data_IF_436263889569
#
_entry.id   IF_436263889569
#
_cell.length_a   1.000
_cell.length_b   1.000
_cell.length_c   1.000
_cell.angle_alpha   90.00
_cell.angle_beta   90.00
_cell.angle_gamma   90.00
#
_symmetry.space_group_name_H-M   'P 1'
#
loop_
_entity.id
_entity.type
_entity.pdbx_description
1 polymer ?
#
# COMPACT_ATOMS: atom_id res chain seq x y z
N UNK A 1 25.63 -61.47 31.55
CA UNK A 1 25.51 -59.71 31.78
C UNK A 1 24.93 -59.62 29.95
N UNK A 2 23.90 -59.55 29.86
CA UNK A 2 23.09 -57.96 29.78
C UNK A 2 23.19 -57.37 28.63
N UNK A 3 22.21 -57.85 27.42
CA UNK A 3 22.43 -57.17 26.19
C UNK A 3 20.52 -56.26 26.83
N UNK A 4 21.14 -54.55 26.56
CA UNK A 4 20.18 -53.86 26.68
C UNK A 4 19.90 -53.28 25.18
N UNK A 5 18.65 -53.78 24.48
CA UNK A 5 17.43 -52.88 23.83
C UNK A 5 17.46 -51.42 23.63
N UNK A 6 17.58 -50.75 22.60
CA UNK A 6 17.43 -49.39 22.31
C UNK A 6 16.30 -49.22 21.65
N UNK A 7 15.37 -49.16 22.32
CA UNK A 7 14.02 -48.90 21.62
C UNK A 7 13.51 -47.44 20.89
N UNK A 8 13.39 -47.43 19.52
CA UNK A 8 13.29 -46.23 18.98
C UNK A 8 11.94 -44.90 19.31
N UNK A 9 12.88 -43.65 19.25
CA UNK A 9 11.92 -42.68 19.51
C UNK A 9 11.44 -42.09 17.47
N UNK A 10 10.25 -42.47 17.28
CA UNK A 10 9.62 -41.88 15.33
C UNK A 10 9.70 -40.64 16.01
N UNK A 11 10.19 -39.61 15.08
CA UNK A 11 9.58 -37.92 15.42
C UNK A 11 8.24 -38.15 15.37
N UNK A 12 6.99 -37.27 16.01
CA UNK A 12 5.53 -36.73 16.38
C UNK A 12 5.43 -36.54 14.95
N UNK A 13 4.58 -36.70 13.85
CA UNK A 13 3.96 -36.25 12.93
C UNK A 13 3.57 -34.96 13.36
N UNK A 14 4.12 -33.75 12.80
CA UNK A 14 3.50 -32.18 12.93
C UNK A 14 2.35 -32.50 11.88
N UNK A 15 1.42 -32.91 12.55
CA UNK A 15 -0.32 -32.36 11.38
C UNK A 15 -0.29 -31.18 11.01
N UNK A 16 -0.18 -30.93 9.75
CA UNK A 16 -0.32 -29.43 9.05
C UNK A 16 -1.53 -29.06 9.60
N UNK A 17 -1.79 -28.08 9.81
CA UNK A 17 -3.06 -27.23 10.51
C UNK A 17 -4.05 -27.44 9.23
N UNK A 18 -5.67 -27.49 9.54
CA UNK A 18 -5.93 -27.43 7.98
C UNK A 18 -6.09 -25.80 7.63
N UNK A 19 -5.93 -26.07 6.35
CA UNK A 19 -5.74 -24.63 5.92
C UNK A 19 -7.15 -24.23 5.80
N UNK A 20 -7.27 -22.16 5.79
CA UNK A 20 -8.76 -21.76 5.69
C UNK A 20 -9.89 -22.13 4.74
N UNK A 21 -10.84 -22.39 5.25
CA UNK A 21 -11.94 -22.73 4.63
C UNK A 21 -12.49 -22.27 3.65
N UNK A 22 -12.85 -22.35 2.39
CA UNK A 22 -13.18 -21.56 1.30
C UNK A 22 -14.54 -20.06 1.87
N UNK A 23 -15.23 -21.16 2.59
CA UNK A 23 -16.23 -19.74 2.76
C UNK A 23 -14.83 -18.76 4.30
N UNK A 24 -14.37 -19.02 4.64
CA UNK A 24 -13.19 -18.17 5.51
C UNK A 24 -12.71 -17.30 4.72
N UNK A 25 -11.92 -17.56 3.38
CA UNK A 25 -11.37 -16.90 2.24
C UNK A 25 -12.27 -16.36 2.06
N UNK A 26 -14.11 -16.50 1.23
CA UNK A 26 -15.01 -15.44 1.47
C UNK A 26 -14.91 -14.08 2.16
N UNK A 27 -15.28 -14.47 3.42
CA UNK A 27 -15.29 -13.34 4.28
C UNK A 27 -14.18 -12.78 4.28
N UNK A 28 -12.94 -13.36 4.71
CA UNK A 28 -11.57 -12.62 4.42
C UNK A 28 -11.55 -11.07 3.45
N UNK A 29 -12.24 -11.99 2.27
CA UNK A 29 -11.75 -11.46 0.98
C UNK A 29 -13.30 -9.93 0.72
N UNK A 30 -14.02 -10.21 1.36
CA UNK A 30 -15.11 -9.22 1.57
C UNK A 30 -14.85 -8.02 2.47
N UNK A 31 -14.35 -8.59 3.57
CA UNK A 31 -13.35 -7.57 4.82
C UNK A 31 -12.71 -6.82 4.49
N UNK A 32 -11.61 -7.17 3.45
CA UNK A 32 -10.11 -6.34 2.86
C UNK A 32 -10.97 -5.79 1.65
N UNK A 33 -12.02 -5.94 0.70
CA UNK A 33 -12.57 -5.28 -0.01
C UNK A 33 -13.26 -4.10 -0.05
N UNK A 34 -14.32 -4.47 0.97
CA UNK A 34 -15.07 -3.39 1.57
C UNK A 34 -13.84 -2.36 2.48
N UNK A 35 -12.96 -3.02 3.41
CA UNK A 35 -12.38 -1.74 3.88
C UNK A 35 -11.68 -0.66 3.29
N UNK A 36 -11.23 -1.48 1.83
CA UNK A 36 -10.38 -0.99 1.20
C UNK A 36 -11.54 0.26 0.17
N UNK A 37 -12.48 -0.12 0.15
CA UNK A 37 -12.88 1.19 -0.75
C UNK A 37 -13.76 1.71 0.48
N UNK A 38 -13.96 1.40 1.33
CA UNK A 38 -14.34 2.42 2.35
C UNK A 38 -12.84 3.71 2.97
N UNK A 39 -12.08 3.18 2.70
CA UNK A 39 -10.13 4.15 2.95
C UNK A 39 -10.73 5.26 2.05
N UNK A 40 -10.69 4.58 0.96
CA UNK A 40 -10.73 4.96 -0.80
C UNK A 40 -12.04 6.49 -0.39
N UNK A 41 -13.18 5.89 -0.15
CA UNK A 41 -14.32 6.78 0.17
C UNK A 41 -14.17 7.93 1.09
N UNK A 42 -13.46 7.54 2.46
CA UNK A 42 -13.03 8.26 3.23
C UNK A 42 -12.01 9.48 2.91
N UNK A 43 -10.73 8.79 2.42
CA UNK A 43 -9.83 9.95 1.76
C UNK A 43 -10.47 10.89 0.72
N UNK A 44 -11.30 10.58 -0.42
CA UNK A 44 -12.16 11.82 -0.77
C UNK A 44 -12.81 12.96 -0.08
N UNK A 45 -14.11 12.01 0.66
CA UNK A 45 -14.50 12.79 1.60
C UNK A 45 -14.21 13.62 2.35
N UNK A 46 -12.52 13.38 3.18
CA UNK A 46 -12.05 14.27 3.89
C UNK A 46 -11.31 15.47 3.58
N UNK A 47 -10.70 14.81 2.17
CA UNK A 47 -10.12 15.72 1.57
C UNK A 47 -10.74 16.63 1.30
N UNK A 48 -12.13 16.75 0.40
CA UNK A 48 -13.17 17.72 -0.13
C UNK A 48 -13.60 19.04 1.35
N UNK A 49 -13.59 17.78 2.25
CA UNK A 49 -14.26 18.97 3.44
C UNK A 49 -12.78 19.61 3.96
N UNK A 50 -11.68 18.93 3.80
CA UNK A 50 -10.52 19.66 3.94
C UNK A 50 -10.21 21.32 3.11
N UNK A 51 -10.01 21.06 2.12
CA UNK A 51 -10.22 21.85 0.90
C UNK A 51 -10.18 23.35 1.00
N UNK A 52 -11.52 23.93 2.16
CA UNK A 52 -12.05 25.30 1.84
C UNK A 52 -11.13 25.49 3.46
N UNK A 53 -10.51 24.63 4.01
CA UNK A 53 -9.73 25.56 5.28
C UNK A 53 -8.36 25.83 4.84
N UNK A 54 -8.00 25.46 3.77
CA UNK A 54 -6.63 25.80 2.80
C UNK A 54 -7.39 27.27 2.49
N UNK A 55 -5.87 27.97 2.16
CA UNK A 55 -5.57 29.01 1.44
C UNK A 55 -6.44 29.18 0.54
N UNK A 56 -7.10 30.39 -0.06
CA UNK A 56 -6.89 30.30 -1.43
C UNK A 56 -5.72 30.04 -2.42
N UNK A 57 -4.93 30.72 -2.31
CA UNK A 57 -3.63 30.00 -2.81
C UNK A 57 -3.59 28.85 -2.95
N UNK A 58 -3.11 28.33 -1.89
CA UNK A 58 -2.79 26.37 -1.80
C UNK A 58 -4.21 25.95 -2.29
N UNK A 59 -5.41 26.51 -1.90
CA UNK A 59 -6.56 25.37 -2.91
C UNK A 59 -6.53 25.32 -4.32
N UNK A 60 -5.84 26.64 -4.75
CA UNK A 60 -5.53 27.02 -6.27
C UNK A 60 -4.58 25.92 -6.94
N UNK A 61 -3.82 25.80 -6.03
CA UNK A 61 -2.62 24.79 -6.04
C UNK A 61 -2.90 23.37 -6.74
N UNK A 62 -3.91 22.74 -5.59
CA UNK A 62 -4.10 21.36 -6.19
C UNK A 62 -4.54 21.31 -7.56
N UNK A 63 -4.03 20.36 -7.95
CA UNK A 63 -3.67 19.65 -9.48
C UNK A 63 -5.13 18.67 -9.66
N UNK A 64 -4.80 18.94 -10.69
CA UNK A 64 -5.92 17.71 -11.07
C UNK A 64 -5.67 16.04 -10.90
N UNK A 65 -6.53 15.27 -10.42
CA UNK A 65 -6.20 14.08 -10.43
C UNK A 65 -5.44 13.04 -11.48
N UNK A 66 -4.41 12.30 -10.87
CA UNK A 66 -3.82 11.71 -12.12
C UNK A 66 -4.89 10.48 -12.71
N UNK A 67 -4.25 10.21 -13.96
CA UNK A 67 -4.67 9.08 -14.46
C UNK A 67 -4.17 7.60 -13.96
N UNK A 68 -5.05 6.12 -14.05
CA UNK A 68 -4.70 5.04 -13.57
C UNK A 68 -2.94 4.95 -14.27
N UNK A 69 -2.91 5.32 -15.63
CA UNK A 69 -1.75 4.87 -16.10
C UNK A 69 -0.55 5.78 -15.83
N UNK A 70 -0.95 6.70 -15.11
CA UNK A 70 -0.15 8.06 -14.83
C UNK A 70 0.57 7.02 -13.21
N UNK A 71 -0.30 6.71 -12.26
CA UNK A 71 -0.18 6.30 -11.03
C UNK A 71 0.54 4.79 -11.18
N UNK A 72 0.11 3.77 -12.28
CA UNK A 72 1.05 2.55 -12.70
C UNK A 72 2.08 2.80 -13.08
N UNK A 73 2.70 4.06 -13.73
CA UNK A 73 3.72 4.15 -15.05
C UNK A 73 4.85 4.52 -13.23
N UNK A 74 4.32 5.48 -12.52
CA UNK A 74 5.31 5.79 -11.15
C UNK A 74 5.42 4.88 -10.33
N UNK A 75 4.38 3.94 -10.04
CA UNK A 75 4.29 2.58 -8.95
C UNK A 75 5.73 1.55 -9.84
N UNK A 76 5.90 1.64 -11.16
CA UNK A 76 6.70 0.71 -11.71
C UNK A 76 8.41 1.24 -11.44
N UNK A 77 8.14 2.73 -11.74
CA UNK A 77 9.36 3.78 -11.41
C UNK A 77 9.92 3.45 -10.23
N UNK A 78 9.37 3.45 -9.14
CA UNK A 78 9.04 3.31 -7.64
C UNK A 78 9.47 2.14 -7.46
N UNK A 79 9.19 1.00 -8.20
CA UNK A 79 9.96 -0.34 -7.67
C UNK A 79 8.80 -1.12 -6.10
N UNK A 80 7.45 0.05 -6.53
CA UNK A 80 6.26 -0.09 -5.40
C UNK A 80 4.99 -0.14 -5.62
N UNK A 81 4.22 -0.62 -5.03
CA UNK A 81 2.79 -0.59 -4.97
C UNK A 81 2.39 0.71 -3.71
N UNK A 82 1.42 1.12 -4.72
CA UNK A 82 1.08 2.21 -3.90
C UNK A 82 -0.33 2.11 -2.54
N UNK A 83 -0.01 2.15 -1.29
CA UNK A 83 -1.30 2.06 -0.32
C UNK A 83 -2.29 2.41 -0.67
N UNK A 84 -3.54 1.89 -1.13
CA UNK A 84 -4.90 1.91 -1.68
C UNK A 84 -5.60 3.35 -1.45
N UNK A 85 -5.46 3.96 0.04
CA UNK A 85 -5.59 5.36 0.22
C UNK A 85 -4.90 6.14 -0.55
N UNK A 86 -3.48 5.87 -0.67
CA UNK A 86 -2.50 7.09 -1.50
C UNK A 86 -2.40 6.83 -2.93
N UNK A 87 -2.60 5.76 -3.32
CA UNK A 87 -3.41 5.38 -4.80
C UNK A 87 -4.74 6.67 -4.86
N UNK A 88 -5.65 6.55 -4.15
CA UNK A 88 -7.09 7.22 -4.28
C UNK A 88 -6.56 8.82 -4.22
N UNK A 89 -5.44 9.52 -3.22
CA UNK A 89 -5.62 10.48 -3.38
C UNK A 89 -5.10 11.14 -4.18
N UNK A 90 -3.79 10.23 -4.70
CA UNK A 90 -3.18 10.95 -6.41
C UNK A 90 -4.10 10.96 -7.33
N UNK A 91 -5.07 9.74 -7.79
CA UNK A 91 -6.74 9.78 -8.52
C UNK A 91 -7.07 11.01 -8.22
N UNK A 92 -7.49 11.57 -7.04
CA UNK A 92 -8.72 12.87 -7.14
C UNK A 92 -7.62 14.15 -6.98
N UNK A 93 -6.53 14.24 -6.38
CA UNK A 93 -5.35 15.31 -6.63
C UNK A 93 -4.09 14.93 -6.61
N UNK A 94 -3.63 15.36 -7.72
CA UNK A 94 -2.17 15.26 -7.82
C UNK A 94 -1.02 15.84 -6.96
N UNK A 95 -1.06 15.97 -6.04
CA UNK A 95 -0.09 17.06 -5.04
C UNK A 95 -0.38 18.53 -5.32
N UNK A 96 0.16 19.51 -4.73
CA UNK A 96 -0.28 21.04 -5.17
C UNK A 96 1.39 21.30 -6.40
N UNK A 97 1.03 22.26 -7.27
CA UNK A 97 1.64 23.31 -7.87
C UNK A 97 2.81 23.64 -7.23
N UNK A 98 3.93 23.67 -7.07
CA UNK A 98 5.08 24.71 -6.66
C UNK A 98 4.69 26.10 -6.41
N UNK A 99 5.15 26.54 -5.52
CA UNK A 99 4.50 28.42 -5.97
C UNK A 99 5.17 28.69 -4.19
N UNK A 100 5.40 30.50 -4.30
CA UNK A 100 5.48 30.99 -2.57
C UNK A 100 4.32 30.52 -2.13
N UNK A 101 4.60 30.68 -0.65
CA UNK A 101 2.90 30.31 0.35
C UNK A 101 2.00 29.18 0.08
N UNK A 102 2.55 28.23 -0.97
CA UNK A 102 1.99 27.29 -0.74
C UNK A 102 1.64 26.33 -0.29
N UNK A 103 1.03 25.80 0.82
CA UNK A 103 0.89 24.99 1.94
C UNK A 103 -0.13 24.47 1.65
N UNK A 104 0.17 22.96 2.46
CA UNK A 104 -1.25 22.10 2.41
C UNK A 104 -1.20 21.44 3.98
N UNK A 105 -0.20 21.50 4.30
CA UNK A 105 -0.25 21.21 6.42
C UNK A 105 1.15 22.24 6.99
N UNK A 106 0.74 22.62 8.07
CA UNK A 106 1.91 23.16 8.71
C UNK A 106 3.10 23.84 8.44
N UNK A 107 2.89 24.26 7.02
CA UNK A 107 3.82 24.65 5.91
C UNK A 107 4.76 23.79 4.72
N UNK A 108 3.88 22.26 4.89
CA UNK A 108 4.69 21.43 4.26
C UNK A 108 3.58 21.48 3.05
N UNK A 109 4.61 21.06 1.74
CA UNK A 109 3.26 21.29 0.58
C UNK A 109 2.86 20.01 0.15
N UNK A 110 2.23 19.57 -0.49
CA UNK A 110 1.25 18.16 -0.86
C UNK A 110 2.24 17.87 -2.25
N UNK A 111 3.19 17.21 -2.46
CA UNK A 111 4.04 16.65 -3.23
C UNK A 111 2.72 15.97 -4.39
N UNK A 112 3.33 16.02 -5.96
CA UNK A 112 2.98 15.77 -6.82
C UNK A 112 3.61 14.39 -7.05
N UNK A 113 2.78 13.29 -7.97
CA UNK A 113 3.00 11.70 -8.36
C UNK A 113 4.94 11.87 -8.36
N UNK A 114 5.32 12.79 -9.79
CA UNK A 114 6.64 12.99 -10.06
C UNK A 114 7.88 13.50 -8.68
N UNK A 115 7.40 13.62 -7.81
CA UNK A 115 7.85 14.19 -7.08
C UNK A 115 7.78 13.86 -5.34
N UNK A 116 7.38 12.33 -5.49
CA UNK A 116 7.57 11.17 -4.17
C UNK A 116 8.57 10.65 -4.56
N UNK A 117 9.06 11.09 -3.33
CA UNK A 117 10.60 10.11 -3.41
C UNK A 117 10.54 8.93 -2.04
N UNK A 118 11.42 8.35 -2.71
CA UNK A 118 11.44 6.57 -1.79
C UNK A 118 12.41 7.25 -0.34
N UNK A 119 12.56 6.95 0.78
CA UNK A 119 13.40 6.76 1.71
C UNK A 119 13.56 5.70 2.24
N UNK A 120 14.65 4.90 2.57
CA UNK A 120 14.88 3.33 3.22
C UNK A 120 16.00 3.86 4.60
N UNK A 121 14.50 3.38 5.72
CA UNK A 121 15.03 3.57 6.99
C UNK A 121 15.34 1.86 7.16
N UNK A 122 16.23 1.55 8.05
CA UNK A 122 16.42 -0.14 8.34
C UNK A 122 16.24 -0.65 9.78
N UNK A 123 15.43 0.84 10.35
CA UNK A 123 14.86 0.72 11.40
C UNK A 123 13.13 0.64 11.25
N UNK A 124 12.94 0.71 10.41
CA UNK A 124 11.22 1.24 10.11
C UNK A 124 10.42 -0.05 10.78
N UNK A 125 10.88 -1.00 10.34
CA UNK A 125 10.40 -2.13 10.53
C UNK A 125 10.21 -2.67 12.49
N UNK A 126 11.19 -2.51 12.82
CA UNK A 126 11.53 -2.33 14.61
C UNK A 126 10.10 -1.32 15.26
N UNK A 127 9.94 -0.24 14.36
CA UNK A 127 9.30 0.74 15.09
C UNK A 127 8.03 0.25 14.99
N UNK A 128 7.69 -0.26 13.40
CA UNK A 128 5.87 -0.46 12.85
C UNK A 128 5.80 -2.11 13.72
N UNK A 129 6.70 -3.05 14.40
CA UNK A 129 6.38 -4.02 15.42
C UNK A 129 5.88 -3.72 16.94
N UNK A 130 7.18 -2.44 17.24
CA UNK A 130 6.52 -1.80 18.60
C UNK A 130 5.06 -1.16 18.22
N UNK A 131 4.88 -0.17 17.17
CA UNK A 131 3.43 0.61 17.36
C UNK A 131 2.60 -0.53 17.37
N UNK A 132 2.32 -2.30 16.32
CA UNK A 132 1.56 -3.06 16.39
C UNK A 132 1.08 -3.60 17.67
N UNK A 133 2.35 -3.93 18.76
CA UNK A 133 2.75 -4.29 20.36
C UNK A 133 1.40 -3.28 21.08
N UNK A 134 1.69 -2.49 20.63
CA UNK A 134 0.57 -1.12 21.56
C UNK A 134 -0.22 -1.26 20.86
N UNK A 135 -1.28 -1.82 20.08
CA UNK A 135 -2.59 -1.68 19.79
C UNK A 135 -2.28 -0.66 18.26
N UNK A 136 -1.45 0.03 17.87
CA UNK A 136 -1.63 1.26 16.80
C UNK A 136 -1.69 0.19 15.71
N UNK A 137 -2.68 -0.42 15.25
CA UNK A 137 -3.07 -0.99 14.25
C UNK A 137 -3.29 -0.07 12.80
N UNK A 138 -1.95 -0.18 12.17
CA UNK A 138 -2.55 -0.22 10.64
C UNK A 138 -3.14 -1.53 10.20
N UNK A 139 -4.21 -1.11 9.49
CA UNK A 139 -5.02 -2.62 9.13
C UNK A 139 -4.17 -3.16 7.32
N UNK A 140 -3.49 -4.30 8.05
CA UNK A 140 -2.66 -5.31 6.90
C UNK A 140 -3.53 -5.08 5.66
N UNK A 141 -2.58 -5.03 4.64
CA UNK A 141 -2.76 -5.06 3.23
C UNK A 141 -2.35 -6.27 3.08
N UNK A 142 -3.47 -7.07 2.85
CA UNK A 142 -3.39 -8.59 1.83
C UNK A 142 -2.42 -8.19 0.54
N UNK A 143 -1.70 -8.96 0.10
CA UNK A 143 -1.47 -9.18 -1.42
C UNK A 143 -2.28 -9.48 -2.36
N UNK A 144 -2.43 -8.50 -3.80
CA UNK A 144 -3.43 -8.90 -4.68
C UNK A 144 -3.66 -10.09 -4.97
N UNK A 145 -5.02 -10.77 -5.37
CA UNK A 145 -5.02 -11.98 -6.17
C UNK A 145 -4.21 -12.04 -7.18
N UNK A 146 -3.21 -12.84 -7.67
CA UNK A 146 -2.62 -13.16 -9.00
C UNK A 146 -1.19 -12.73 -8.72
N UNK A 147 -0.95 -13.02 -7.04
CA UNK A 147 0.83 -13.28 -6.69
C UNK A 147 0.71 -14.35 -6.05
N UNK A 148 1.10 -15.58 -6.66
CA UNK A 148 1.00 -17.00 -6.35
C UNK A 148 2.68 -17.44 -6.28
N UNK A 149 3.32 -17.39 -4.67
CA UNK A 149 4.65 -18.35 -4.57
C UNK A 149 4.19 -19.17 -5.32
N UNK A 150 4.80 -20.04 -5.89
CA UNK A 150 4.97 -20.78 -7.04
C UNK A 150 5.23 -22.32 -6.34
N UNK A 151 4.23 -23.16 -6.33
CA UNK A 151 4.71 -24.75 -6.27
C UNK A 151 3.98 -25.51 -7.19
N UNK A 152 5.02 -25.81 -8.47
CA UNK A 152 4.44 -26.82 -9.27
C UNK A 152 4.11 -28.29 -8.77
N UNK A 153 3.26 -28.71 -9.61
CA UNK A 153 3.08 -30.03 -10.00
C UNK A 153 1.45 -30.33 -11.06
N UNK A 154 1.79 -31.18 -11.77
CA UNK A 154 1.42 -32.24 -12.41
C UNK A 154 -0.01 -31.88 -13.10
N UNK A 155 -0.19 -32.23 -14.61
CA UNK A 155 -1.40 -32.50 -15.48
C UNK A 155 -2.89 -32.88 -14.98
N UNK A 156 -3.80 -32.52 -16.01
CA UNK A 156 -4.50 -33.46 -16.43
C UNK A 156 -5.58 -33.20 -17.26
N UNK A 157 -6.06 -33.50 -18.57
CA UNK A 157 -6.79 -32.76 -19.30
C UNK A 157 -8.05 -32.95 -19.24
N UNK A 158 -9.44 -32.10 -19.51
CA UNK A 158 -9.87 -31.87 -21.30
C UNK A 158 -11.11 -31.02 -21.28
N UNK A 159 -11.69 -31.11 -22.24
CA UNK A 159 -11.72 -30.17 -23.23
C UNK A 159 -13.48 -29.52 -23.52
N UNK A 160 -13.71 -28.25 -23.48
CA UNK A 160 -15.19 -28.21 -24.16
C UNK A 160 -15.07 -26.75 -25.13
N UNK A 161 -15.37 -27.25 -26.39
CA UNK A 161 -15.84 -26.48 -27.45
C UNK A 161 -15.34 -25.17 -27.95
N UNK A 162 -14.55 -25.15 -28.80
CA UNK A 162 -14.58 -24.26 -30.34
C UNK A 162 -15.66 -24.10 -30.82
N UNK A 163 -16.10 -22.63 -30.65
CA UNK A 163 -17.07 -22.01 -31.84
C UNK A 163 -16.70 -21.17 -32.43
N UNK A 164 -16.21 -20.99 -33.62
CA UNK A 164 -15.23 -19.61 -34.50
C UNK A 164 -15.98 -18.72 -34.72
N UNK A 165 -15.33 -17.82 -34.57
CA UNK A 165 -15.83 -16.17 -35.49
C UNK A 165 -14.63 -15.67 -35.72
N UNK A 166 -14.42 -14.82 -36.68
CA UNK A 166 -13.22 -14.32 -37.16
C UNK A 166 -12.94 -12.76 -36.61
N UNK A 167 -11.40 -12.50 -36.41
CA UNK A 167 -10.93 -11.17 -36.76
C UNK A 167 -9.48 -11.40 -35.62
N UNK A 168 -8.41 -12.11 -36.76
CA UNK A 168 -6.75 -12.13 -36.13
C UNK A 168 -6.45 -10.44 -36.79
N UNK A 169 -6.28 -9.45 -36.02
CA UNK A 169 -4.84 -8.79 -35.84
C UNK A 169 -4.58 -8.92 -34.14
N UNK A 170 -3.42 -9.23 -33.80
CA UNK A 170 -2.27 -9.32 -33.02
C UNK A 170 -2.58 -8.15 -31.69
N UNK A 171 -2.99 -8.45 -30.73
CA UNK A 171 -3.10 -7.89 -29.28
C UNK A 171 -1.71 -8.86 -28.85
N UNK A 172 -0.67 -8.15 -28.79
CA UNK A 172 0.69 -8.95 -28.13
C UNK A 172 0.33 -8.28 -26.59
N UNK A 173 -0.28 -9.48 -25.57
CA UNK A 173 -0.50 -9.01 -23.75
C UNK A 173 1.11 -8.82 -23.88
N UNK A 174 0.93 -7.97 -22.73
CA UNK A 174 2.14 -7.66 -22.09
C UNK A 174 2.36 -8.68 -20.92
N UNK A 175 3.61 -9.44 -21.15
CA UNK A 175 3.97 -10.60 -19.94
C UNK A 175 3.56 -9.40 -18.41
N UNK A 176 3.11 -10.26 -17.76
CA UNK A 176 2.98 -10.15 -16.23
C UNK A 176 4.29 -9.63 -15.41
N UNK A 177 5.16 -8.73 -15.48
CA UNK A 177 6.01 -8.25 -14.61
C UNK A 177 6.05 -8.88 -13.06
N UNK A 178 7.09 -9.54 -12.89
CA UNK A 178 7.29 -10.48 -11.54
C UNK A 178 6.74 -9.41 -10.39
N UNK A 179 6.55 -9.95 -9.00
CA UNK A 179 6.53 -9.14 -7.89
C UNK A 179 7.56 -8.71 -7.76
N UNK A 180 7.74 -7.15 -7.12
CA UNK A 180 8.27 -6.23 -6.53
C UNK A 180 8.05 -6.84 -4.96
N UNK A 181 8.89 -8.11 -4.00
CA UNK A 181 8.63 -8.40 -2.99
C UNK A 181 9.24 -6.94 -2.01
N UNK A 182 9.57 -5.90 -2.15
CA UNK A 182 10.40 -4.79 -1.83
C UNK A 182 10.05 -3.84 -0.86
N UNK A 183 8.46 -3.78 -0.58
CA UNK A 183 8.29 -2.47 0.39
C UNK A 183 8.61 -2.47 1.41
N UNK A 184 9.41 -3.51 2.17
CA UNK A 184 9.29 -3.49 3.70
C UNK A 184 10.37 -2.27 3.89
N UNK A 185 10.39 -1.54 4.80
CA UNK A 185 10.95 -0.60 5.28
C UNK A 185 11.53 0.65 4.56
N UNK A 186 10.67 1.12 3.39
CA UNK A 186 10.25 1.92 2.48
C UNK A 186 9.32 3.15 3.53
N UNK A 187 9.49 4.66 2.91
CA UNK A 187 8.76 5.14 2.92
C UNK A 187 8.42 6.20 1.93
N UNK A 188 7.37 6.31 1.94
CA UNK A 188 7.27 7.41 0.54
C UNK A 188 6.78 8.93 1.46
N UNK A 189 7.90 9.91 0.83
CA UNK A 189 6.95 11.24 1.15
C UNK A 189 6.48 11.49 0.40
N UNK A 190 5.24 11.81 1.45
CA UNK A 190 4.39 12.67 0.17
C UNK A 190 3.74 14.15 0.59
N UNK A 191 4.26 14.57 1.59
CA UNK A 191 4.26 16.28 2.23
C UNK A 191 5.66 16.73 2.28
N UNK A 192 6.27 18.07 1.79
CA UNK A 192 7.17 18.27 2.63
C UNK A 192 7.39 19.79 2.59
N UNK A 193 8.15 20.07 3.61
CA UNK A 193 8.12 21.84 3.22
C UNK A 193 10.02 21.92 2.06
N UNK A 194 10.15 23.24 1.90
CA UNK A 194 10.90 23.71 1.02
C UNK A 194 12.31 23.26 1.62
N UNK A 195 13.01 22.94 3.02
CA UNK A 195 13.97 22.35 3.48
C UNK A 195 14.14 21.22 3.44
N UNK A 196 12.66 20.66 3.35
CA UNK A 196 13.28 18.77 3.27
C UNK A 196 12.88 18.81 5.26
N UNK A 197 13.05 20.03 5.92
CA UNK A 197 13.36 19.60 7.34
C UNK A 197 11.90 19.29 8.17
N UNK A 198 10.54 19.00 7.28
CA UNK A 198 9.43 18.52 7.89
C UNK A 198 8.65 17.47 6.26
N UNK A 199 8.11 16.58 7.07
CA UNK A 199 7.74 15.36 5.45
C UNK A 199 6.81 14.69 6.31
N UNK A 200 6.13 14.43 5.64
CA UNK A 200 4.58 13.58 5.56
C UNK A 200 4.94 12.27 5.37
N UNK A 201 4.94 11.35 5.69
CA UNK A 201 5.41 9.91 5.44
C UNK A 201 4.40 8.68 5.02
N UNK A 202 4.99 7.90 3.98
CA UNK A 202 3.68 7.09 4.20
C UNK A 202 4.27 5.53 4.26
N UNK A 203 3.89 4.86 4.76
CA UNK A 203 4.74 3.11 4.99
C UNK A 203 4.06 2.66 3.86
N UNK A 204 4.45 1.32 3.38
CA UNK A 204 3.91 0.54 2.71
C UNK A 204 2.46 -0.43 3.19
N UNK A 205 2.15 0.00 4.18
CA UNK A 205 1.11 -0.29 5.47
C UNK A 205 -0.12 0.62 5.28
N UNK A 206 0.36 1.98 4.52
CA UNK A 206 -0.37 3.01 4.92
C UNK A 206 -0.80 4.00 6.17
N UNK A 207 0.33 3.82 6.95
CA UNK A 207 0.60 4.38 8.21
C UNK A 207 1.39 5.72 7.91
N UNK A 208 1.08 6.53 8.21
CA UNK A 208 1.78 8.22 8.50
C UNK A 208 2.61 8.57 9.36
N UNK A 209 3.65 8.89 8.99
CA UNK A 209 4.56 9.45 10.03
C UNK A 209 4.86 10.74 9.94
N UNK A 210 5.45 11.59 10.47
CA UNK A 210 5.48 13.25 10.07
C UNK A 210 7.31 13.01 10.91
N UNK A 211 7.75 13.00 9.77
CA UNK A 211 9.48 13.22 10.20
C UNK A 211 9.59 14.67 9.91
N UNK A 212 10.53 14.80 11.02
CA UNK A 212 11.47 16.14 11.55
C UNK A 212 12.68 15.96 11.76
N UNK A 213 13.68 16.61 10.70
CA UNK A 213 14.64 16.12 10.70
C UNK A 213 15.34 14.80 10.60
N UNK A 214 15.40 14.39 11.75
CA UNK A 214 16.07 12.83 11.95
C UNK A 214 14.96 11.79 12.83
N UNK A 215 14.30 12.58 13.07
CA UNK A 215 13.17 11.92 13.97
C UNK A 215 11.97 11.63 13.41
N UNK A 216 11.74 10.80 13.70
CA UNK A 216 10.07 10.14 13.39
C UNK A 216 9.07 9.54 14.15
N UNK A 217 8.19 10.38 13.51
CA UNK A 217 6.86 10.39 14.57
C UNK A 217 6.11 9.61 14.00
N UNK A 218 5.09 8.55 14.87
CA UNK A 218 3.84 8.26 14.04
C UNK A 218 2.85 9.10 14.53
N UNK A 219 2.31 9.34 13.22
CA UNK A 219 0.98 10.85 12.92
C UNK A 219 -0.25 9.88 13.13
N UNK A 220 -0.43 8.88 12.37
CA UNK A 220 -1.94 8.54 11.94
C UNK A 220 -1.67 7.26 11.34
N UNK A 221 -2.72 6.18 11.74
CA UNK A 221 -3.12 5.00 11.16
C UNK A 221 -2.65 5.00 9.62
N UNK A 222 -3.43 6.10 9.11
CA UNK A 222 -4.11 6.24 7.19
C UNK A 222 -3.99 7.00 6.92
N UNK A 223 -3.91 7.09 5.38
CA UNK A 223 -3.91 8.69 4.85
C UNK A 223 -4.95 9.70 5.45
N UNK A 224 -6.33 8.44 5.21
CA UNK A 224 -7.52 9.30 5.67
C UNK A 224 -7.79 9.79 7.14
N UNK A 225 -6.90 9.05 8.15
CA UNK A 225 -7.31 9.36 9.33
C UNK A 225 -5.93 10.93 9.47
N UNK A 226 -4.97 10.26 8.83
CA UNK A 226 -4.32 12.09 8.35
C UNK A 226 -5.00 13.33 8.21
N UNK A 227 -5.63 13.03 7.04
CA UNK A 227 -6.77 14.30 6.02
C UNK A 227 -7.36 14.58 7.55
N UNK A 228 -7.97 13.25 8.31
CA UNK A 228 -9.33 13.88 9.44
C UNK A 228 -8.64 14.43 10.55
N UNK A 229 -7.53 14.33 10.44
CA UNK A 229 -6.49 14.93 11.87
C UNK A 229 -6.21 16.34 11.88
N UNK A 230 -5.66 16.70 9.95
CA UNK A 230 -5.72 17.85 10.27
C UNK A 230 -6.87 19.11 9.89
N UNK A 231 -8.06 18.21 10.26
CA UNK A 231 -9.43 18.90 10.27
C UNK A 231 -9.54 19.37 11.29
N UNK A 232 -9.27 19.11 12.36
CA UNK A 232 -9.27 19.16 14.12
C UNK A 232 -8.49 20.47 14.31
#
# INVERSE_FOLDING_TARGET
RAARRLEGSAPRDAAAAPGPSPLELDRRWFAYYSARMLGRRNVRRYLKLYIPFLSRPSSMALMPGASAQEIAARERQLGIDLPSELWELYRFRNGQAPGPFITFADDMRLLGLGELALEQLPWLLELQQQLDRMGVHAREELPRPGQSVGAEAGAAAAPVMRLDAAGAASSEAPKPSSPGAGGEGRLLAIASNPSCSRRFMVAHNGQVFLARGMSLAFFAPSVSAMVQKLLR
#
